data_IF_087253425865
#
_entry.id   IF_087253425865
#
_cell.length_a   1.000
_cell.length_b   1.000
_cell.length_c   1.000
_cell.angle_alpha   90.00
_cell.angle_beta   90.00
_cell.angle_gamma   90.00
#
_symmetry.space_group_name_H-M   'P 1'
#
loop_
_entity.id
_entity.type
_entity.pdbx_description
1 polymer ?
#
# COMPACT_ATOMS: atom_id res chain seq x y z
N UNK A 1 7.89 2.20 0.32
CA UNK A 1 6.76 1.91 1.57
C UNK A 1 7.37 2.11 2.95
N UNK A 2 6.74 2.79 3.57
CA UNK A 2 7.64 3.26 4.93
C UNK A 2 6.40 2.33 6.08
N UNK A 3 6.72 2.23 7.15
CA UNK A 3 6.44 1.52 8.22
C UNK A 3 6.93 2.22 9.48
N UNK A 4 6.28 2.91 10.35
CA UNK A 4 6.51 3.52 11.91
C UNK A 4 5.85 2.61 12.90
N UNK A 5 6.19 2.10 13.96
CA UNK A 5 5.89 1.71 15.09
C UNK A 5 5.19 2.81 16.04
N UNK A 6 3.91 2.29 16.31
CA UNK A 6 3.12 3.29 16.63
C UNK A 6 1.89 3.02 17.83
N UNK A 7 2.13 1.99 18.53
CA UNK A 7 1.74 1.11 19.85
C UNK A 7 0.16 1.20 19.61
N UNK A 8 0.11 1.43 18.57
CA UNK A 8 -1.75 2.08 18.29
C UNK A 8 -2.57 1.40 17.12
N UNK A 9 -3.61 1.49 16.74
CA UNK A 9 -4.04 0.68 16.11
C UNK A 9 -3.81 0.51 14.51
N UNK A 10 -3.38 -0.07 13.84
CA UNK A 10 -2.94 -0.25 12.11
C UNK A 10 -3.38 0.84 11.49
N UNK A 11 -2.69 1.62 10.70
CA UNK A 11 -2.75 3.10 10.15
C UNK A 11 -2.22 2.28 8.74
N UNK A 12 -3.25 3.21 7.54
CA UNK A 12 -2.76 3.18 6.55
C UNK A 12 -2.96 4.76 5.31
N UNK A 13 -1.52 4.96 5.69
CA UNK A 13 -1.51 6.28 4.56
C UNK A 13 -1.31 5.89 3.15
N UNK A 14 -2.18 6.40 2.17
CA UNK A 14 -1.98 6.30 0.86
C UNK A 14 -1.62 7.93 -0.20
N UNK A 15 -0.33 7.63 -0.25
CA UNK A 15 0.14 8.83 -1.12
C UNK A 15 0.12 8.91 -2.98
N UNK A 16 -1.39 8.80 -3.36
CA UNK A 16 -0.80 8.45 -4.71
C UNK A 16 -0.96 10.37 -5.50
N UNK A 17 0.24 10.23 -6.09
CA UNK A 17 0.03 11.65 -7.05
C UNK A 17 -0.21 12.03 -8.06
N UNK A 18 -0.95 12.84 -8.42
CA UNK A 18 -1.22 13.21 -9.82
C UNK A 18 -0.58 12.49 -10.98
N UNK A 19 0.66 13.27 -10.90
CA UNK A 19 1.69 12.33 -11.60
C UNK A 19 2.11 11.02 -12.25
N UNK A 20 1.45 10.63 -11.29
CA UNK A 20 1.56 8.63 -11.55
C UNK A 20 0.28 8.28 -12.09
N UNK A 21 -0.90 8.67 -11.57
CA UNK A 21 -2.09 8.29 -11.76
C UNK A 21 -3.08 9.59 -12.26
N UNK A 22 -2.91 10.33 -13.45
CA UNK A 22 -3.68 11.22 -13.83
C UNK A 22 -5.31 11.09 -13.79
N UNK A 23 -6.20 10.35 -13.92
CA UNK A 23 -6.82 10.06 -14.06
C UNK A 23 -7.52 9.50 -12.56
N UNK A 24 -8.79 10.38 -12.63
CA UNK A 24 -9.20 10.23 -11.03
C UNK A 24 -10.11 8.73 -10.51
N UNK A 25 -10.11 8.38 -11.85
CA UNK A 25 -10.55 6.85 -11.74
C UNK A 25 -9.51 5.75 -11.49
N UNK A 26 -8.38 6.26 -12.20
CA UNK A 26 -7.29 4.63 -11.88
C UNK A 26 -7.06 5.00 -10.02
N UNK A 27 -6.64 6.62 -10.03
CA UNK A 27 -6.28 7.15 -8.05
C UNK A 27 -7.10 6.25 -7.13
N UNK A 28 -8.67 6.67 -7.93
CA UNK A 28 -9.64 5.88 -6.83
C UNK A 28 -9.96 3.94 -6.75
N UNK A 29 -9.36 3.50 -8.21
CA UNK A 29 -9.01 1.80 -8.19
C UNK A 29 -8.12 1.70 -7.15
N UNK A 30 -7.05 2.13 -7.21
CA UNK A 30 -5.34 1.74 -6.80
C UNK A 30 -5.80 1.81 -4.90
N UNK A 31 -6.35 3.35 -4.72
CA UNK A 31 -6.66 3.37 -2.91
C UNK A 31 -7.85 2.60 -3.04
N UNK A 32 -8.75 1.84 -3.22
CA UNK A 32 -9.80 0.79 -3.12
C UNK A 32 -8.93 -0.46 -3.06
N UNK A 33 -8.15 -0.85 -4.13
CA UNK A 33 -7.48 -2.11 -3.75
C UNK A 33 -7.05 -1.95 -2.49
N UNK A 34 -5.81 -1.30 -2.86
CA UNK A 34 -4.79 -1.14 -1.02
C UNK A 34 -5.60 -0.95 -0.27
N UNK A 35 -7.04 -0.20 -0.06
CA UNK A 35 -7.45 -0.24 1.43
C UNK A 35 -8.18 -1.60 1.72
N UNK A 36 -9.15 -2.47 0.74
CA UNK A 36 -9.05 -3.95 0.88
C UNK A 36 -8.18 -4.79 0.98
N UNK A 37 -7.21 -4.64 0.41
CA UNK A 37 -6.34 -5.68 0.75
C UNK A 37 -5.27 -5.47 2.01
N UNK A 38 -5.27 -4.28 2.71
CA UNK A 38 -5.17 -3.96 3.90
C UNK A 38 -6.36 -4.25 4.97
N UNK A 39 -7.16 -4.03 4.66
CA UNK A 39 -8.56 -4.49 5.58
C UNK A 39 -8.76 -5.97 6.27
N UNK A 40 -8.09 -6.88 4.73
CA UNK A 40 -7.69 -8.30 4.99
C UNK A 40 -6.89 -8.92 5.81
N UNK A 41 -5.89 -7.69 5.73
CA UNK A 41 -4.45 -7.68 6.87
C UNK A 41 -4.17 -7.30 8.07
N UNK A 42 -5.20 -6.20 8.52
CA UNK A 42 -5.26 -4.83 9.29
C UNK A 42 -4.82 -6.02 10.71
N UNK A 43 -5.21 -7.28 11.28
CA UNK A 43 -4.25 -8.11 12.23
C UNK A 43 -3.24 -8.15 12.27
N UNK A 44 -2.18 -8.14 11.13
CA UNK A 44 -1.04 -8.53 11.02
C UNK A 44 -0.24 -7.41 11.15
N UNK A 45 -0.87 -6.13 11.14
CA UNK A 45 0.06 -4.75 10.90
C UNK A 45 -0.19 -4.11 12.39
N UNK A 46 -1.25 -4.80 13.00
CA UNK A 46 -1.62 -4.04 14.41
C UNK A 46 -0.44 -3.37 14.99
N UNK A 47 -0.01 -2.54 15.40
CA UNK A 47 0.95 -1.47 16.08
C UNK A 47 1.86 -0.70 15.15
N UNK A 48 1.70 -0.56 14.17
CA UNK A 48 2.16 -0.25 13.01
C UNK A 48 1.51 0.78 12.19
N UNK A 49 1.88 1.84 11.70
CA UNK A 49 1.36 2.94 10.54
C UNK A 49 2.40 2.69 9.34
N UNK A 50 1.28 2.30 8.12
CA UNK A 50 2.04 2.02 7.04
C UNK A 50 1.88 3.04 6.37
N UNK A 51 2.69 3.50 5.34
CA UNK A 51 2.52 4.40 4.32
C UNK A 51 3.00 4.20 2.74
N UNK A 52 2.02 3.97 2.25
CA UNK A 52 2.21 3.10 0.66
C UNK A 52 2.71 4.46 -0.31
N UNK A 53 3.19 4.69 -1.29
CA UNK A 53 3.54 5.77 -1.97
C UNK A 53 2.95 4.99 -3.57
N UNK A 54 3.00 5.57 -4.38
CA UNK A 54 2.80 5.09 -5.89
C UNK A 54 3.77 5.72 -6.17
N UNK A 55 4.56 4.72 -6.70
CA UNK A 55 6.09 4.83 -7.32
C UNK A 55 5.57 4.60 -9.08
N UNK A 56 4.84 3.52 -9.32
CA UNK A 56 4.66 3.10 -10.87
C UNK A 56 3.76 4.56 -11.16
N UNK A 57 4.69 4.36 -12.38
CA UNK A 57 3.36 5.68 -13.75
C UNK A 57 2.24 5.11 -14.64
N UNK A 58 1.33 5.16 -14.52
CA UNK A 58 -0.05 4.88 -14.71
C UNK A 58 0.07 5.56 -16.39
N UNK A 59 0.79 5.24 -17.39
CA UNK A 59 0.84 5.58 -18.64
C UNK A 59 -0.15 5.62 -19.46
N UNK A 60 -0.59 7.01 -20.29
CA UNK A 60 -1.76 7.10 -20.74
C UNK A 60 -1.73 6.82 -22.39
N UNK A 61 -0.25 6.25 -22.80
CA UNK A 61 -0.12 5.41 -24.15
C UNK A 61 -0.06 3.97 -23.99
N UNK A 62 0.70 3.41 -22.84
CA UNK A 62 0.87 2.03 -22.15
C UNK A 62 -0.73 1.20 -21.98
N UNK A 63 -1.84 2.11 -21.64
CA UNK A 63 -2.97 1.43 -21.36
C UNK A 63 -3.97 2.30 -21.79
N UNK A 64 -4.62 2.53 -22.91
CA UNK A 64 -6.19 3.06 -23.83
C UNK A 64 -7.15 3.20 -22.77
N UNK A 65 -7.50 1.89 -22.02
CA UNK A 65 -8.74 1.03 -21.31
C UNK A 65 -8.08 1.86 -19.81
N UNK A 66 -9.15 2.73 -19.44
CA UNK A 66 -8.68 3.51 -17.72
C UNK A 66 -8.96 2.62 -17.09
N UNK A 67 -9.81 1.17 -17.27
CA UNK A 67 -10.43 -0.01 -16.27
C UNK A 67 -10.32 -0.79 -17.20
N UNK A 68 -9.38 -1.55 -18.11
CA UNK A 68 -9.50 -2.66 -18.74
C UNK A 68 -9.10 -3.63 -17.78
N UNK A 69 -9.62 -4.48 -17.64
CA UNK A 69 -9.62 -6.24 -16.59
C UNK A 69 -8.04 -6.30 -16.27
N UNK A 70 -7.15 -6.41 -17.80
CA UNK A 70 -5.69 -6.41 -17.40
C UNK A 70 -5.16 -5.48 -16.82
N UNK A 71 -5.19 -4.50 -16.62
CA UNK A 71 -4.93 -3.47 -16.19
C UNK A 71 -4.90 -3.52 -14.20
N UNK A 72 -6.37 -3.85 -14.01
CA UNK A 72 -6.77 -3.57 -12.67
C UNK A 72 -6.43 -5.29 -11.83
N UNK A 73 -5.80 -6.17 -13.02
CA UNK A 73 -5.25 -7.24 -12.21
C UNK A 73 -3.93 -7.20 -12.05
N UNK A 74 -3.31 -6.74 -12.84
CA UNK A 74 -2.00 -6.12 -12.61
C UNK A 74 -1.98 -5.43 -11.60
N UNK A 75 -2.38 -4.53 -11.46
CA UNK A 75 -2.61 -3.81 -10.35
C UNK A 75 -2.38 -4.00 -8.86
N UNK A 76 -3.66 -4.94 -9.27
CA UNK A 76 -3.91 -6.31 -7.56
C UNK A 76 -2.73 -6.93 -7.36
N UNK A 77 -2.33 -7.56 -8.21
CA UNK A 77 -1.09 -8.75 -7.91
C UNK A 77 -0.06 -8.00 -7.58
N UNK A 78 -0.05 -6.63 -7.89
CA UNK A 78 1.62 -5.97 -7.66
C UNK A 78 1.33 -5.30 -6.37
N UNK A 79 -0.41 -4.98 -5.74
CA UNK A 79 -0.31 -4.27 -4.88
C UNK A 79 -0.46 -4.91 -3.54
N UNK A 80 -0.92 -6.27 -3.63
CA UNK A 80 -1.11 -7.57 -3.02
C UNK A 80 0.37 -7.73 -2.44
N UNK A 81 1.16 -8.03 -3.37
CA UNK A 81 2.32 -8.79 -3.59
C UNK A 81 3.34 -7.76 -3.20
N UNK A 82 3.23 -6.49 -3.06
CA UNK A 82 4.07 -4.98 -1.87
C UNK A 82 3.44 -5.33 -0.30
N UNK A 83 2.23 -5.36 -0.77
CA UNK A 83 1.63 -5.35 1.11
C UNK A 83 1.65 -6.67 2.07
N UNK A 84 2.01 -7.99 0.82
CA UNK A 84 2.46 -9.15 1.23
C UNK A 84 4.16 -9.24 1.86
N UNK A 85 5.29 -8.77 1.21
CA UNK A 85 6.20 -8.40 1.44
C UNK A 85 6.26 -7.35 2.53
N UNK A 86 5.61 -6.03 2.99
CA UNK A 86 5.44 -5.59 3.74
C UNK A 86 4.73 -6.14 5.15
N UNK A 87 4.14 -6.91 4.95
CA UNK A 87 3.61 -7.82 6.25
C UNK A 87 4.57 -8.39 6.97
N UNK A 88 4.90 -9.03 5.77
CA UNK A 88 6.32 -9.65 6.54
C UNK A 88 7.43 -8.94 7.26
N UNK A 89 7.84 -7.80 6.64
CA UNK A 89 8.89 -6.90 7.27
C UNK A 89 8.39 -5.94 8.36
N UNK A 90 7.18 -5.39 8.02
CA UNK A 90 6.25 -5.53 9.70
C UNK A 90 6.54 -6.83 11.04
N UNK A 91 5.95 -8.00 10.27
CA UNK A 91 5.99 -9.32 11.23
C UNK A 91 7.23 -9.64 12.04
N UNK A 92 8.87 -9.11 10.97
CA UNK A 92 9.87 -9.43 11.44
C UNK A 92 10.34 -8.10 12.20
N UNK A 93 9.74 -7.30 12.24
CA UNK A 93 9.90 -6.14 12.93
C UNK A 93 9.26 -6.22 14.11
N UNK A 94 8.02 -6.66 14.20
CA UNK A 94 7.23 -6.99 15.50
C UNK A 94 8.22 -7.95 16.39
N UNK A 95 8.97 -8.76 15.81
CA UNK A 95 9.93 -10.15 16.22
C UNK A 95 11.11 -9.55 17.04
N UNK A 96 11.65 -8.57 16.39
CA UNK A 96 12.50 -7.98 16.84
C UNK A 96 12.45 -6.75 18.14
N UNK A 97 12.65 -6.64 19.00
CA UNK A 97 12.22 -5.96 19.93
C UNK A 97 11.99 -4.28 20.26
N UNK A 98 11.44 -3.84 19.97
CA UNK A 98 11.27 -2.15 19.75
C UNK A 98 12.00 -1.57 20.59
N UNK A 99 13.33 -0.89 19.87
CA UNK A 99 14.41 -0.19 20.12
C UNK A 99 13.78 0.54 20.84
N UNK A 100 13.51 1.40 22.71
CA UNK A 100 13.07 2.01 22.85
C UNK A 100 13.44 3.66 22.42
N UNK A 101 12.62 4.01 21.86
CA UNK A 101 12.78 5.64 21.18
C UNK A 101 13.25 6.37 22.90
N UNK A 102 14.38 6.83 23.23
CA UNK A 102 15.39 7.59 23.92
C UNK A 102 14.46 8.98 24.34
N UNK A 103 14.27 9.03 25.24
CA UNK A 103 13.60 10.73 25.67
C UNK A 103 14.16 11.96 25.09
#
# INVERSE_FOLDING_TARGET
>A
MYGRPTGKDARLGLVIGKKYAPRAVTRNLVRRIAREAFRLRRAQFEGFDLLLRLHTKFDRKAMPGASSPPLKTLCRTEIEYLLEKAAREVAKRNAAPQAPDAP
#
